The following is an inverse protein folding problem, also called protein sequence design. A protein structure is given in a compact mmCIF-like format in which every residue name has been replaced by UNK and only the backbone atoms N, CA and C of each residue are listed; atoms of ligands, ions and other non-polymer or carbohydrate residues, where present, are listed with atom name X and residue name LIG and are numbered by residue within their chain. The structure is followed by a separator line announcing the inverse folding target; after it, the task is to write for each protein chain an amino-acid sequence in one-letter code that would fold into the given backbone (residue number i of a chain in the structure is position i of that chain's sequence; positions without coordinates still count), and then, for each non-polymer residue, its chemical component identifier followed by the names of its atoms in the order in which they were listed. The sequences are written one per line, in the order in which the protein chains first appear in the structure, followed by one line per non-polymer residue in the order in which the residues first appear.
data_IF_081473756482
#
_entry.id   IF_081473756482
#
_cell.length_a   1.000
_cell.length_b   1.000
_cell.length_c   1.000
_cell.angle_alpha   90.00
_cell.angle_beta   90.00
_cell.angle_gamma   90.00
#
_symmetry.space_group_name_H-M   'P 1'
#
loop_
_entity.id
_entity.type
_entity.pdbx_description
1 polymer ?
#
# COMPACT_ATOMS: atom_id res chain seq x y z
N UNK A 1 11.87 19.67 -17.00
CA UNK A 1 12.06 18.51 -17.11
C UNK A 1 11.43 17.83 -18.56
N UNK A 2 12.18 16.93 -19.13
CA UNK A 2 11.54 16.67 -19.74
C UNK A 2 10.62 15.19 -19.61
N UNK A 3 10.13 14.42 -20.74
CA UNK A 3 9.68 13.14 -19.94
C UNK A 3 9.93 11.96 -20.06
N UNK A 4 11.75 11.95 -20.98
CA UNK A 4 12.51 11.44 -20.70
C UNK A 4 12.67 10.98 -19.28
N UNK A 5 12.75 11.73 -18.39
CA UNK A 5 12.97 11.38 -16.85
C UNK A 5 12.16 10.32 -16.30
N UNK A 6 10.76 10.13 -16.90
CA UNK A 6 9.93 9.68 -16.54
C UNK A 6 10.14 7.91 -16.79
N UNK A 7 10.88 7.81 -17.66
CA UNK A 7 11.01 6.42 -18.34
C UNK A 7 11.36 4.94 -17.21
N UNK A 8 12.39 5.76 -16.38
CA UNK A 8 12.81 4.37 -14.95
C UNK A 8 11.39 3.82 -14.38
N UNK A 9 10.40 5.01 -14.18
CA UNK A 9 9.31 4.89 -13.40
C UNK A 9 8.66 4.45 -14.28
N UNK A 10 8.01 4.69 -15.54
CA UNK A 10 7.04 3.76 -16.10
C UNK A 10 7.98 2.10 -16.53
N UNK A 11 9.03 2.17 -16.94
CA UNK A 11 9.63 0.54 -16.29
C UNK A 11 9.77 0.31 -15.54
N UNK A 12 9.89 0.36 -14.30
CA UNK A 12 9.81 -0.27 -12.66
C UNK A 12 8.13 -0.59 -12.99
N UNK A 13 7.55 0.13 -13.08
CA UNK A 13 5.80 0.01 -13.13
C UNK A 13 5.20 -1.62 -13.86
N UNK A 14 5.80 -1.12 -15.30
CA UNK A 14 5.91 -2.10 -16.54
C UNK A 14 6.19 -3.60 -15.85
N UNK A 15 7.58 -3.14 -15.40
CA UNK A 15 8.28 -4.62 -14.63
C UNK A 15 7.60 -5.33 -13.32
N UNK A 16 7.05 -4.34 -12.35
CA UNK A 16 6.11 -4.75 -11.71
C UNK A 16 4.65 -5.56 -12.08
N UNK A 17 3.65 -4.96 -12.94
CA UNK A 17 2.62 -5.08 -13.49
C UNK A 17 3.03 -6.45 -14.57
N UNK A 18 4.18 -6.45 -14.85
CA UNK A 18 4.28 -7.95 -16.16
C UNK A 18 5.18 -9.04 -15.45
N UNK A 19 6.04 -8.99 -14.57
CA UNK A 19 6.78 -9.68 -14.22
C UNK A 19 6.38 -10.89 -13.62
N UNK A 20 5.37 -10.68 -12.51
CA UNK A 20 4.90 -11.91 -11.71
C UNK A 20 3.68 -12.61 -12.65
N UNK A 21 3.29 -12.37 -13.91
CA UNK A 21 2.63 -12.79 -14.78
C UNK A 21 3.28 -13.50 -16.05
N UNK A 22 4.36 -13.27 -16.34
CA UNK A 22 4.64 -13.59 -17.82
C UNK A 22 5.50 -14.43 -17.00
N UNK A 23 6.89 -14.37 -15.82
CA UNK A 23 8.23 -14.74 -15.51
C UNK A 23 8.21 -14.92 -14.40
N UNK A 24 7.02 -15.63 -13.60
CA UNK A 24 6.40 -15.68 -11.83
C UNK A 24 7.93 -16.41 -11.05
N UNK A 25 8.80 -17.10 -11.64
CA UNK A 25 10.06 -17.53 -10.98
C UNK A 25 11.82 -16.40 -11.13
N UNK A 26 12.00 -16.17 -12.29
CA UNK A 26 12.47 -15.10 -12.08
C UNK A 26 12.39 -13.95 -11.95
N UNK A 27 11.23 -13.32 -11.55
CA UNK A 27 10.80 -12.31 -11.11
C UNK A 27 10.91 -12.27 -9.23
N UNK A 28 10.55 -13.34 -8.77
CA UNK A 28 10.18 -13.53 -7.25
C UNK A 28 12.26 -13.68 -6.92
N UNK A 29 12.89 -14.16 -7.77
CA UNK A 29 14.76 -14.44 -7.19
C UNK A 29 15.48 -13.21 -7.51
N UNK A 30 15.09 -12.14 -9.12
CA UNK A 30 15.53 -10.90 -9.11
C UNK A 30 14.78 -9.98 -8.97
N UNK A 31 13.58 -9.75 -8.47
CA UNK A 31 13.24 -8.40 -8.12
C UNK A 31 13.55 -7.47 -7.41
N UNK A 32 14.78 -7.67 -6.86
CA UNK A 32 15.70 -6.63 -5.99
C UNK A 32 16.64 -6.29 -7.24
N UNK A 33 17.06 -7.16 -8.21
CA UNK A 33 17.82 -6.83 -9.39
C UNK A 33 17.39 -6.15 -9.96
N UNK A 34 16.46 -6.03 -10.56
CA UNK A 34 15.48 -5.50 -11.66
C UNK A 34 15.22 -3.75 -10.78
N UNK A 35 14.80 -4.13 -9.36
CA UNK A 35 14.20 -2.65 -9.01
C UNK A 35 15.64 -1.90 -9.06
N UNK A 36 16.85 -2.33 -8.80
CA UNK A 36 18.36 -1.69 -8.22
C UNK A 36 18.21 -1.28 -9.51
N UNK A 37 18.42 -1.72 -10.97
CA UNK A 37 18.48 -1.13 -12.14
C UNK A 37 17.91 -0.05 -12.27
N UNK A 38 16.42 -0.14 -12.17
CA UNK A 38 15.57 0.65 -12.40
C UNK A 38 15.80 1.73 -11.95
N UNK A 39 16.25 1.84 -10.48
CA UNK A 39 16.97 3.07 -9.51
C UNK A 39 17.96 3.72 -9.54
N UNK A 40 19.04 2.72 -10.36
CA UNK A 40 20.22 3.17 -10.88
C UNK A 40 20.02 4.44 -11.84
N UNK A 41 18.92 3.82 -12.89
CA UNK A 41 18.34 4.23 -13.99
C UNK A 41 17.99 5.56 -13.61
N UNK A 42 17.69 5.99 -12.48
CA UNK A 42 16.95 7.36 -12.24
C UNK A 42 18.02 7.93 -11.74
N UNK A 43 18.52 7.97 -10.70
CA UNK A 43 19.58 8.39 -9.71
C UNK A 43 21.19 8.72 -10.68
N UNK A 44 22.13 7.94 -11.12
CA UNK A 44 23.11 7.99 -12.10
C UNK A 44 23.08 9.53 -13.48
N UNK A 45 21.64 9.57 -14.13
CA UNK A 45 21.53 10.66 -14.97
C UNK A 45 21.30 11.49 -14.12
N UNK A 46 20.61 11.37 -13.01
CA UNK A 46 20.53 12.96 -12.03
C UNK A 46 21.90 13.37 -11.30
N UNK A 47 22.87 12.43 -10.93
CA UNK A 47 24.06 12.40 -10.44
C UNK A 47 24.80 13.59 -11.55
N UNK A 48 24.91 12.71 -13.08
CA UNK A 48 25.26 13.46 -14.04
C UNK A 48 25.25 14.45 -15.11
N UNK A 49 23.68 15.30 -14.77
CA UNK A 49 23.05 16.32 -15.14
C UNK A 49 22.92 17.08 -14.26
N UNK A 50 22.77 16.62 -12.69
CA UNK A 50 22.84 18.27 -11.53
C UNK A 50 23.82 17.75 -10.48
N UNK A 51 24.72 17.15 -10.68
CA UNK A 51 25.89 17.10 -9.50
C UNK A 51 25.13 15.85 -8.43
N UNK A 52 26.67 15.60 -8.01
CA UNK A 52 26.51 14.49 -6.58
C UNK A 52 26.27 14.52 -5.80
N UNK A 53 26.14 16.23 -5.52
CA UNK A 53 25.89 16.44 -4.12
C UNK A 53 23.94 17.01 -4.13
N UNK A 54 23.45 17.31 -4.87
CA UNK A 54 22.03 17.40 -5.67
C UNK A 54 21.29 16.27 -5.92
N UNK A 55 22.07 15.26 -6.28
CA UNK A 55 21.31 13.73 -6.21
C UNK A 55 21.17 13.42 -5.03
N UNK A 56 22.24 13.11 -4.59
CA UNK A 56 22.32 12.21 -3.18
C UNK A 56 21.36 13.19 -2.02
N UNK A 57 21.69 14.72 -2.11
CA UNK A 57 20.02 15.37 -1.48
C UNK A 57 19.24 14.96 -1.79
N UNK A 58 18.68 14.78 -3.13
CA UNK A 58 17.41 14.40 -3.50
C UNK A 58 16.94 13.15 -2.91
N UNK A 59 17.60 12.13 -2.98
CA UNK A 59 17.59 10.71 -2.54
C UNK A 59 17.36 10.59 -1.20
N UNK A 60 18.18 11.43 -0.12
CA UNK A 60 18.20 11.35 1.21
C UNK A 60 17.06 12.08 1.70
N UNK A 61 16.31 13.09 0.79
CA UNK A 61 15.33 13.46 1.07
C UNK A 61 13.99 12.74 0.78
N UNK A 62 13.70 12.01 -0.07
CA UNK A 62 13.36 10.78 -0.35
C UNK A 62 13.11 9.88 0.45
N UNK A 63 14.37 9.24 0.78
CA UNK A 63 14.34 8.13 1.60
C UNK A 63 13.86 8.44 3.26
N UNK A 64 14.44 9.57 3.72
CA UNK A 64 14.42 10.22 4.68
C UNK A 64 13.14 10.91 5.36
N UNK A 65 13.12 11.75 4.41
CA UNK A 65 11.55 12.20 4.65
C UNK A 65 10.23 11.94 4.12
N UNK A 66 10.32 11.37 3.00
CA UNK A 66 9.27 10.65 2.57
C UNK A 66 8.67 9.27 3.50
N UNK A 67 9.89 8.34 2.89
CA UNK A 67 9.56 7.39 2.72
C UNK A 67 9.93 6.93 4.06
N UNK A 68 10.59 7.14 4.80
CA UNK A 68 10.37 6.74 6.26
C UNK A 68 9.04 7.83 7.06
N UNK A 69 9.08 8.18 6.88
CA UNK A 69 7.91 9.10 7.93
C UNK A 69 6.65 8.86 7.01
N UNK A 70 6.48 7.63 5.89
CA UNK A 70 5.47 7.04 5.75
C UNK A 70 5.18 5.65 6.38
N UNK A 71 6.51 4.94 6.72
CA UNK A 71 6.50 3.77 7.34
C UNK A 71 6.36 4.30 8.97
N UNK A 72 6.84 5.28 9.29
CA UNK A 72 6.60 5.72 11.15
C UNK A 72 5.03 5.62 11.17
N UNK A 73 4.36 6.37 10.30
CA UNK A 73 3.32 6.32 9.97
C UNK A 73 2.15 5.39 10.15
N UNK A 74 2.50 4.88 9.41
CA UNK A 74 1.94 3.29 9.01
C UNK A 74 2.04 2.66 9.99
N UNK A 75 3.12 2.46 10.85
CA UNK A 75 3.47 1.75 11.68
C UNK A 75 2.78 2.07 12.74
N UNK A 76 2.88 3.08 13.67
CA UNK A 76 1.92 3.97 14.30
C UNK A 76 0.42 3.62 14.01
N UNK A 77 -0.13 3.78 13.02
CA UNK A 77 -1.19 3.27 12.59
C UNK A 77 -1.55 2.09 12.58
N UNK A 78 -0.57 1.05 12.17
CA UNK A 78 -0.94 -0.50 12.26
C UNK A 78 -1.28 -0.88 13.85
N UNK A 79 -0.10 -0.01 15.09
CA UNK A 79 -0.06 -0.55 16.43
C UNK A 79 -1.02 -0.13 17.20
N UNK A 80 -1.69 1.05 16.79
CA UNK A 80 -2.89 1.35 17.29
C UNK A 80 -4.52 1.02 16.71
N UNK A 81 -4.28 0.89 15.86
CA UNK A 81 -5.34 -0.01 15.37
C UNK A 81 -5.53 -1.39 15.56
N UNK A 82 -5.00 -1.56 15.26
CA UNK A 82 -4.59 -3.16 15.55
C UNK A 82 -4.87 -3.63 17.06
N UNK A 83 -4.71 -2.89 17.38
CA UNK A 83 -4.49 -2.90 19.27
C UNK A 83 -6.10 -2.62 19.60
N UNK A 84 -6.79 -1.83 18.86
CA UNK A 84 -8.46 -1.78 18.73
C UNK A 84 -8.93 -3.01 18.92
N UNK A 85 -9.96 -3.31 19.77
CA UNK A 85 -10.87 -4.43 19.54
C UNK A 85 -12.83 -4.44 19.50
N UNK A 86 -13.14 -3.98 18.58
CA UNK A 86 -14.33 -3.85 18.37
C UNK A 86 -15.12 -4.83 18.85
N UNK A 87 -15.56 -5.38 20.18
CA UNK A 87 -16.56 -6.47 20.41
C UNK A 87 -18.21 -6.36 20.26
N UNK A 88 -18.90 -7.57 20.20
CA UNK A 88 -20.28 -7.45 20.31
C UNK A 88 -20.40 -8.32 19.15
N UNK A 89 -22.31 -8.72 19.75
CA UNK A 89 -22.96 -9.57 18.61
C UNK A 89 -23.25 -9.05 17.17
N UNK A 90 -23.29 -9.06 16.68
CA UNK A 90 -23.55 -8.16 14.91
C UNK A 90 -24.13 -9.15 14.22
N UNK A 91 -25.14 -9.20 13.65
CA UNK A 91 -25.93 -9.74 13.19
C UNK A 91 -25.74 -9.46 11.40
N UNK A 92 -25.24 -10.05 10.76
CA UNK A 92 -24.73 -10.13 9.03
C UNK A 92 -26.00 -9.35 8.15
N UNK A 93 -26.82 -8.97 9.01
CA UNK A 93 -27.69 -8.28 7.75
C UNK A 93 -27.59 -7.59 6.66
N UNK A 94 -27.78 -7.31 5.49
CA UNK A 94 -27.93 -6.56 4.34
C UNK A 94 -27.23 -5.12 5.04
N UNK A 95 -28.02 -4.48 5.55
CA UNK A 95 -28.60 -3.25 6.37
C UNK A 95 -27.20 -2.95 7.10
N UNK A 96 -26.86 -3.81 8.15
CA UNK A 96 -25.64 -4.05 8.85
C UNK A 96 -24.23 -3.58 8.25
N UNK A 97 -24.22 -4.41 7.71
CA UNK A 97 -23.04 -4.72 6.33
C UNK A 97 -23.12 -3.13 5.62
N UNK A 98 -24.25 -2.98 5.20
CA UNK A 98 -23.92 -1.45 4.67
C UNK A 98 -23.68 0.12 5.81
N UNK A 99 -24.25 -0.52 6.61
CA UNK A 99 -23.12 1.01 7.94
C UNK A 99 -21.97 0.36 8.41
N UNK A 100 -21.65 -0.84 8.10
CA UNK A 100 -20.28 -1.36 8.34
C UNK A 100 -19.36 -0.58 7.40
N UNK A 101 -19.60 -0.55 6.12
CA UNK A 101 -19.48 0.12 4.79
C UNK A 101 -18.95 1.35 5.10
N UNK A 102 -20.48 1.86 4.89
CA UNK A 102 -20.42 3.44 5.46
C UNK A 102 -19.63 3.82 6.33
N UNK A 103 -19.23 3.50 7.84
CA UNK A 103 -18.42 3.83 8.83
C UNK A 103 -17.11 3.81 8.35
N UNK A 104 -16.87 2.67 7.81
CA UNK A 104 -15.17 2.17 7.27
C UNK A 104 -15.15 3.41 6.24
N UNK A 105 -15.65 4.20 5.06
CA UNK A 105 -15.67 5.19 4.28
C UNK A 105 -15.16 6.39 5.70
N UNK A 106 -16.38 6.65 6.31
CA UNK A 106 -15.93 7.94 7.26
C UNK A 106 -14.66 7.89 7.79
N UNK A 107 -14.63 6.52 8.50
CA UNK A 107 -13.05 6.36 9.01
C UNK A 107 -12.24 6.49 8.33
N UNK A 108 -12.34 6.07 6.73
CA UNK A 108 -10.81 5.98 6.01
C UNK A 108 -10.38 7.32 5.75
N UNK A 109 -11.78 8.28 5.68
CA UNK A 109 -11.32 9.59 5.26
C UNK A 109 -10.52 10.67 6.72
N UNK A 110 -10.74 9.96 7.72
CA UNK A 110 -9.91 10.40 9.15
C UNK A 110 -8.73 9.87 9.06
N UNK A 111 -8.79 8.50 9.35
CA UNK A 111 -7.36 7.94 9.89
C UNK A 111 -6.88 6.90 8.76
N UNK A 112 -7.36 7.77 7.37
CA UNK A 112 -6.84 6.69 6.57
C UNK A 112 -7.54 5.11 6.10
N UNK A 113 -7.08 4.71 4.67
CA UNK A 113 -8.21 3.89 4.80
C UNK A 113 -7.40 1.97 5.31
N UNK A 114 -5.92 2.48 6.06
CA UNK A 114 -5.37 1.03 6.38
C UNK A 114 -5.32 1.26 7.20
N UNK A 115 -5.94 2.36 8.40
CA UNK A 115 -6.34 2.24 9.38
C UNK A 115 -7.77 1.63 9.82
N UNK A 116 -8.55 2.11 9.14
CA UNK A 116 -9.59 1.77 9.56
C UNK A 116 -10.33 0.75 8.80
N UNK A 117 -9.23 0.14 8.08
CA UNK A 117 -9.45 -1.41 7.82
C UNK A 117 -8.98 -2.29 8.80
N UNK A 118 -8.07 -1.76 9.18
CA UNK A 118 -7.33 -2.83 10.51
C UNK A 118 -8.46 -2.67 11.79
N UNK A 119 -9.07 -1.31 12.05
CA UNK A 119 -10.18 -1.18 13.00
C UNK A 119 -11.48 -2.61 12.57
N UNK A 120 -11.45 -2.58 11.27
CA UNK A 120 -13.82 -3.21 10.96
C UNK A 120 -13.06 -4.52 10.50
N UNK A 121 -11.74 -4.49 10.73
CA UNK A 121 -12.10 -6.31 9.33
C UNK A 121 -12.08 -7.42 10.24
N UNK A 122 -11.73 -7.05 11.86
CA UNK A 122 -12.88 -8.43 12.76
C UNK A 122 -13.93 -8.11 12.79
N UNK A 123 -14.66 -7.02 13.22
CA UNK A 123 -15.85 -6.78 13.05
C UNK A 123 -16.73 -7.61 11.32
N UNK A 124 -16.45 -7.01 10.80
CA UNK A 124 -16.77 -7.40 9.21
C UNK A 124 -16.66 -9.18 9.10
N UNK A 125 -15.55 -9.24 10.14
CA UNK A 125 -15.60 -10.77 9.26
C UNK A 125 -16.33 -11.57 10.59
N UNK A 126 -16.85 -11.04 12.15
CA UNK A 126 -17.55 -11.76 12.99
C UNK A 126 -19.02 -11.34 12.39
N UNK A 127 -19.29 -9.80 12.18
CA UNK A 127 -20.91 -9.93 12.18
C UNK A 127 -21.05 -11.05 9.85
N UNK A 128 -20.20 -11.86 9.47
CA UNK A 128 -20.33 -12.76 8.77
C UNK A 128 -20.18 -14.10 8.38
N UNK A 129 -19.77 -14.24 9.86
CA UNK A 129 -19.48 -15.75 10.28
C UNK A 129 -20.39 -16.88 9.95
N UNK A 130 -21.48 -16.77 10.01
CA UNK A 130 -22.75 -17.71 9.80
C UNK A 130 -23.02 -17.88 8.03
N UNK A 131 -22.25 -16.99 7.15
CA UNK A 131 -22.83 -17.07 6.11
C UNK A 131 -21.41 -18.48 5.34
N UNK A 132 -22.12 -19.04 4.37
CA UNK A 132 -21.46 -20.18 3.44
C UNK A 132 -20.39 -19.76 2.91
N UNK A 133 -20.46 -18.04 2.18
CA UNK A 133 -19.83 -17.63 1.52
C UNK A 133 -19.82 -16.43 1.84
N UNK A 134 -18.49 -15.79 1.87
CA UNK A 134 -18.10 -14.63 3.10
C UNK A 134 -16.70 -13.83 2.16
N UNK A 135 -16.27 -14.14 1.59
CA UNK A 135 -14.74 -13.89 0.84
C UNK A 135 -14.59 -12.76 0.27
N UNK A 136 -15.96 -12.13 -0.55
CA UNK A 136 -16.01 -10.93 -1.45
C UNK A 136 -16.46 -10.18 -0.44
N UNK A 137 -17.35 -10.02 1.32
CA UNK A 137 -17.41 -9.00 2.23
C UNK A 137 -16.06 -8.43 1.77
N UNK A 138 -14.95 -9.40 2.46
CA UNK A 138 -13.44 -8.96 2.83
C UNK A 138 -12.73 -8.24 1.52
N UNK A 139 -13.29 -8.87 0.36
CA UNK A 139 -12.34 -8.35 -1.17
C UNK A 139 -13.20 -6.64 -0.97
N UNK A 140 -14.28 -6.79 -0.68
CA UNK A 140 -14.91 -5.24 -0.98
C UNK A 140 -15.12 -4.30 0.01
N UNK A 141 -14.43 -4.51 0.59
CA UNK A 141 -14.39 -3.63 2.63
C UNK A 141 -12.92 -3.03 1.77
N UNK A 142 -11.61 -3.94 1.57
CA UNK A 142 -10.49 -3.46 1.86
C UNK A 142 -10.35 -1.81 0.54
N UNK A 143 -11.09 -1.73 -0.35
CA UNK A 143 -10.65 -0.90 -1.17
C UNK A 143 -11.00 0.82 -0.93
#
# INVERSE_FOLDING_TARGET
MSLWWALPFAGLLLSIATGPLLFHHVWEHHYGKITFFWAALAVVPLAVAFGMPSATDAVLHALLTEYMSFIILLFALFTISGGILVAGNIHGTPLVNAGLLLIGAMLASVIGTTGASMILIRPILRANDNRPFNAHVVIFFIF
#
